data_IF_946106445484
#
_entry.id   IF_946106445484
#
_cell.length_a   1.000
_cell.length_b   1.000
_cell.length_c   1.000
_cell.angle_alpha   90.00
_cell.angle_beta   90.00
_cell.angle_gamma   90.00
#
_symmetry.space_group_name_H-M   'P 1'
#
loop_
_entity.id
_entity.type
_entity.pdbx_description
1 polymer ?
#
# COMPACT_ATOMS: atom_id res chain seq x y z
N UNK A 1 -5.07 -16.02 0.45
CA UNK A 1 -6.15 -15.88 0.85
C UNK A 1 -7.15 -16.50 1.30
N UNK A 2 -8.13 -16.66 2.15
CA UNK A 2 -9.59 -17.39 2.41
C UNK A 2 -9.99 -16.61 2.13
N UNK A 3 -11.38 -17.25 1.52
CA UNK A 3 -12.84 -16.45 0.65
C UNK A 3 -13.88 -15.74 1.46
N UNK A 4 -13.53 -15.96 3.81
CA UNK A 4 -14.22 -15.56 4.49
C UNK A 4 -13.44 -14.91 5.14
N UNK A 5 -13.33 -14.34 5.97
CA UNK A 5 -12.36 -13.42 6.72
C UNK A 5 -13.03 -13.40 8.20
N UNK A 6 -12.29 -13.72 9.20
CA UNK A 6 -12.39 -13.48 10.49
C UNK A 6 -12.49 -12.59 11.00
N UNK A 7 -13.02 -12.21 12.03
CA UNK A 7 -12.84 -10.88 13.21
C UNK A 7 -11.60 -11.51 13.90
N UNK A 8 -10.82 -10.23 14.10
CA UNK A 8 -9.28 -9.91 14.91
C UNK A 8 -8.45 -10.89 14.23
N UNK A 9 -8.74 -11.46 13.12
CA UNK A 9 -7.08 -11.87 11.91
C UNK A 9 -6.63 -11.22 11.19
N UNK A 10 -5.27 -10.86 11.17
CA UNK A 10 -4.67 -10.19 9.91
C UNK A 10 -4.07 -11.58 9.29
N UNK A 11 -4.76 -11.33 8.04
CA UNK A 11 -4.21 -12.47 6.89
C UNK A 11 -2.93 -12.05 6.23
N UNK A 12 -2.11 -12.32 5.69
CA UNK A 12 -0.89 -11.96 5.43
C UNK A 12 -0.54 -13.16 3.66
N UNK A 13 -0.91 -12.55 2.45
CA UNK A 13 -0.77 -13.56 1.06
C UNK A 13 1.00 -13.12 0.68
N UNK A 14 2.52 -13.23 1.19
CA UNK A 14 3.45 -12.91 0.45
C UNK A 14 3.06 -13.20 -0.83
N UNK A 15 3.13 -14.48 -1.65
CA UNK A 15 2.89 -14.55 -2.83
C UNK A 15 2.17 -13.54 -3.52
N UNK A 16 1.20 -12.76 -3.56
CA UNK A 16 0.34 -11.77 -3.58
C UNK A 16 0.92 -10.27 -3.20
N UNK A 17 1.65 -10.45 -2.56
CA UNK A 17 1.75 -9.28 -1.79
C UNK A 17 0.83 -8.49 -1.31
N UNK A 18 -0.01 -8.69 -0.44
CA UNK A 18 -1.22 -8.21 0.54
C UNK A 18 -1.51 -8.54 1.29
N UNK A 19 -2.11 -8.13 2.20
CA UNK A 19 -2.67 -8.33 3.71
C UNK A 19 -4.16 -7.89 3.98
N UNK A 20 -4.66 -8.74 4.38
CA UNK A 20 -6.03 -8.40 4.48
C UNK A 20 -6.71 -8.59 6.22
N UNK A 21 -8.22 -7.68 6.12
CA UNK A 21 -8.74 -8.08 7.84
C UNK A 21 -9.76 -7.53 7.51
N UNK A 22 -10.96 -7.91 8.60
CA UNK A 22 -12.18 -7.50 8.82
C UNK A 22 -11.98 -5.76 9.48
N UNK A 23 -12.69 -5.09 9.18
CA UNK A 23 -12.59 -3.21 9.50
C UNK A 23 -12.55 -3.40 11.33
N UNK A 24 -11.57 -3.13 11.71
CA UNK A 24 -11.36 -3.35 13.34
C UNK A 24 -12.65 -2.34 14.22
N UNK A 25 -13.52 -1.31 13.66
CA UNK A 25 -14.38 -0.76 14.10
C UNK A 25 -15.34 -1.68 14.02
N UNK A 26 -15.47 -2.65 13.60
CA UNK A 26 -16.95 -3.92 13.61
C UNK A 26 -17.76 -4.08 12.74
N UNK A 27 -17.73 -3.33 11.65
CA UNK A 27 -18.51 -3.28 10.52
C UNK A 27 -18.29 -3.72 9.51
N UNK A 28 -17.72 -5.45 9.40
CA UNK A 28 -17.66 -6.44 8.29
C UNK A 28 -16.93 -6.01 7.36
N UNK A 29 -16.54 -4.77 6.87
CA UNK A 29 -15.99 -4.13 5.59
C UNK A 29 -14.73 -4.70 5.66
N UNK A 30 -13.89 -5.71 4.30
CA UNK A 30 -12.97 -6.44 4.05
C UNK A 30 -12.01 -5.11 3.38
N UNK A 31 -11.20 -4.97 4.54
CA UNK A 31 -9.90 -4.14 4.30
C UNK A 31 -9.04 -4.87 3.76
N UNK A 32 -8.05 -3.90 2.71
CA UNK A 32 -7.00 -5.26 1.47
C UNK A 32 -5.99 -3.47 1.81
N UNK A 33 -4.81 -4.09 2.29
CA UNK A 33 -3.69 -3.23 2.31
C UNK A 33 -2.81 -4.13 1.45
N UNK A 34 -2.48 -3.58 0.17
CA UNK A 34 -1.65 -3.81 -1.02
C UNK A 34 0.17 -3.69 0.13
N UNK A 35 0.96 -4.87 -0.38
CA UNK A 35 2.23 -4.85 0.71
C UNK A 35 2.95 -4.78 -0.66
N UNK A 36 4.42 -3.43 -0.14
CA UNK A 36 5.27 -3.06 -1.23
C UNK A 36 6.05 -1.80 -0.12
N UNK A 37 7.02 -1.33 -0.87
CA UNK A 37 8.06 -0.51 -0.92
C UNK A 37 7.69 1.02 -0.66
N UNK A 38 6.57 1.37 -1.16
CA UNK A 38 5.62 2.26 -1.66
C UNK A 38 4.23 2.26 -0.43
N UNK A 39 4.02 1.05 -0.04
CA UNK A 39 2.47 0.63 0.32
C UNK A 39 2.47 0.66 1.64
N UNK A 40 1.83 -0.38 2.24
CA UNK A 40 2.18 -1.41 3.66
C UNK A 40 3.52 -2.17 4.20
N UNK A 41 3.39 -1.88 5.28
CA UNK A 41 4.42 -3.56 5.36
C UNK A 41 3.60 -3.79 6.45
N UNK A 42 3.88 -5.61 6.79
CA UNK A 42 3.69 -6.13 7.98
C UNK A 42 4.81 -6.70 8.52
N UNK A 43 5.41 -6.58 9.76
CA UNK A 43 6.14 -7.48 10.73
C UNK A 43 5.54 -8.09 11.34
N UNK A 44 5.47 -9.85 11.43
CA UNK A 44 5.29 -10.30 12.54
C UNK A 44 6.67 -10.83 13.46
N UNK A 45 5.91 -10.34 14.66
CA UNK A 45 6.88 -10.24 16.14
C UNK A 45 6.08 -11.54 17.43
N UNK A 46 6.62 -11.45 18.19
CA UNK A 46 6.41 -12.69 19.13
C UNK A 46 5.31 -12.12 19.99
N UNK A 47 5.07 -10.96 19.88
CA UNK A 47 3.76 -10.00 20.79
C UNK A 47 3.06 -9.94 19.84
N UNK A 48 3.06 -9.97 18.41
CA UNK A 48 1.81 -9.65 17.54
C UNK A 48 1.79 -9.16 16.08
N UNK A 49 1.23 -8.99 15.11
CA UNK A 49 1.76 -8.40 13.82
C UNK A 49 1.94 -6.99 13.81
N UNK A 50 2.75 -6.31 13.46
CA UNK A 50 2.75 -5.08 13.14
C UNK A 50 2.27 -4.68 11.75
N UNK A 51 1.41 -3.45 11.31
CA UNK A 51 1.00 -3.12 9.78
C UNK A 51 1.13 -1.62 10.25
N UNK A 52 1.76 -1.56 8.84
CA UNK A 52 2.37 0.13 8.74
C UNK A 52 2.47 0.58 7.20
N UNK A 53 1.82 2.15 6.98
CA UNK A 53 1.32 2.72 8.08
C UNK A 53 -0.21 2.18 8.31
N UNK A 54 -0.84 3.84 8.96
CA UNK A 54 -2.24 3.25 9.62
C UNK A 54 -2.90 3.16 8.77
N UNK A 55 -4.20 2.51 8.83
CA UNK A 55 -5.42 2.42 7.85
C UNK A 55 -6.47 3.57 7.93
N UNK A 56 -6.92 4.13 7.28
CA UNK A 56 -7.92 5.40 7.40
C UNK A 56 -8.83 4.64 6.28
N UNK A 57 -9.97 4.46 6.41
CA UNK A 57 -11.03 3.93 6.06
C UNK A 57 -12.00 4.95 5.44
N UNK A 58 -10.98 6.29 5.10
CA UNK A 58 -12.34 7.40 4.55
C UNK A 58 -12.98 7.36 3.45
N UNK A 59 -13.02 6.48 2.70
CA UNK A 59 -14.20 5.87 1.54
C UNK A 59 -15.08 5.26 2.06
N UNK A 60 -15.35 4.58 3.24
CA UNK A 60 -15.86 3.49 4.07
C UNK A 60 -17.16 4.26 5.13
N UNK A 61 -18.49 4.15 5.38
CA UNK A 61 -19.17 5.11 6.00
C UNK A 61 -18.43 5.30 7.46
N UNK A 62 -17.97 3.85 8.28
CA UNK A 62 -17.16 4.02 9.34
C UNK A 62 -16.34 4.96 9.63
N UNK A 63 -15.47 5.72 8.31
CA UNK A 63 -14.37 6.36 8.63
C UNK A 63 -13.82 6.08 9.48
N UNK A 64 -12.66 4.60 9.84
CA UNK A 64 -12.21 4.36 10.65
C UNK A 64 -10.23 4.95 10.76
N UNK A 65 -10.13 4.81 11.57
CA UNK A 65 -8.55 5.18 11.14
C UNK A 65 -8.01 4.63 12.74
N UNK A 66 -7.02 3.48 12.11
CA UNK A 66 -6.16 3.48 13.55
C UNK A 66 -5.08 2.04 12.97
N UNK A 67 -3.97 2.25 13.85
CA UNK A 67 -2.90 1.58 13.44
C UNK A 67 -2.81 -0.23 13.81
N UNK A 68 -2.26 -1.35 13.52
CA UNK A 68 -2.31 -2.79 13.98
C UNK A 68 -0.59 -2.72 14.86
N UNK A 69 -0.51 -2.62 15.65
CA UNK A 69 0.95 -2.68 16.31
C UNK A 69 0.51 -3.77 17.47
N UNK A 70 1.89 -4.85 17.12
CA UNK A 70 1.54 -6.01 18.09
C UNK A 70 0.65 -6.74 18.84
N UNK A 71 -0.20 -6.91 17.16
CA UNK A 71 -1.60 -7.44 17.56
C UNK A 71 -2.71 -6.77 17.90
N UNK A 72 -2.40 -5.16 18.37
CA UNK A 72 -3.18 -4.82 19.35
C UNK A 72 -4.15 -3.24 17.86
N UNK A 73 -4.95 -3.08 18.05
CA UNK A 73 -5.64 -2.17 17.42
C UNK A 73 -5.13 -0.55 18.42
N UNK A 74 -4.66 -0.14 17.73
CA UNK A 74 -4.40 1.50 18.13
C UNK A 74 -5.42 2.66 17.47
N UNK A 75 -6.26 3.27 18.55
CA UNK A 75 -7.09 3.97 17.56
C UNK A 75 -6.37 5.49 17.21
N UNK A 76 -6.28 5.97 16.11
CA UNK A 76 -6.08 7.23 15.21
C UNK A 76 -6.98 8.17 15.34
N UNK A 77 -6.88 9.83 15.47
CA UNK A 77 -7.51 10.22 15.24
C UNK A 77 -8.44 10.89 13.93
N UNK A 78 -10.02 10.89 14.15
CA UNK A 78 -9.66 11.65 12.84
C UNK A 78 -9.42 12.41 11.62
N UNK A 79 -9.05 12.72 10.79
CA UNK A 79 -8.88 13.79 9.54
C UNK A 79 -9.25 13.69 9.21
N UNK A 80 -9.21 15.57 9.10
CA UNK A 80 -10.37 16.83 7.88
C UNK A 80 -9.73 15.74 6.28
N UNK A 81 -10.91 16.18 5.89
CA UNK A 81 -10.45 16.35 4.32
C UNK A 81 -9.17 16.96 3.87
N UNK A 82 -8.63 17.85 4.31
CA UNK A 82 -7.76 18.49 4.16
C UNK A 82 -6.40 17.73 4.73
N UNK A 83 -6.30 17.34 5.34
CA UNK A 83 -5.15 15.85 6.22
C UNK A 83 -5.22 14.98 5.51
N UNK A 84 -6.51 14.47 5.15
CA UNK A 84 -6.69 13.23 3.93
C UNK A 84 -6.13 13.62 2.63
N UNK A 85 -6.34 14.76 2.05
CA UNK A 85 -5.84 14.83 0.82
C UNK A 85 -4.30 15.10 0.19
N UNK A 86 -3.78 15.89 1.63
CA UNK A 86 -2.42 16.40 2.14
C UNK A 86 -1.70 14.86 2.18
N UNK A 87 -1.99 14.00 2.48
CA UNK A 87 -1.71 12.21 3.11
C UNK A 87 -1.48 11.72 1.89
N UNK A 88 -2.81 11.62 0.56
CA UNK A 88 -2.58 10.87 -0.52
C UNK A 88 -1.33 11.63 -1.62
N UNK A 89 -1.42 12.85 -1.15
CA UNK A 89 -0.29 13.59 -2.10
C UNK A 89 0.91 13.27 -1.84
N UNK A 90 1.42 12.73 -0.22
CA UNK A 90 2.84 12.79 -0.05
C UNK A 90 3.08 11.54 -0.36
N UNK A 91 1.64 10.14 -0.11
CA UNK A 91 2.33 9.19 -0.61
C UNK A 91 2.38 8.95 -2.09
N UNK A 92 1.74 9.39 -2.93
CA UNK A 92 1.55 9.78 -4.50
C UNK A 92 3.32 10.05 -4.94
N UNK A 93 3.59 11.17 -4.11
CA UNK A 93 5.14 11.97 -4.54
C UNK A 93 6.13 10.29 -3.84
N UNK A 94 5.47 10.60 -2.82
CA UNK A 94 6.53 9.02 -2.52
C UNK A 94 7.01 7.77 -3.62
N UNK A 95 5.75 7.53 -3.82
CA UNK A 95 5.43 6.24 -4.89
C UNK A 95 5.96 6.75 -6.47
N UNK A 96 5.74 7.74 -6.75
CA UNK A 96 6.72 8.49 -8.14
C UNK A 96 7.79 8.51 -7.89
N UNK A 97 8.35 9.52 -7.07
CA UNK A 97 10.27 9.30 -6.39
C UNK A 97 10.59 8.13 -6.87
N UNK A 98 9.98 7.06 -6.03
CA UNK A 98 10.74 5.40 -5.79
C UNK A 98 10.65 5.19 -7.10
N UNK A 99 9.60 4.88 -7.80
CA UNK A 99 9.27 4.50 -9.67
C UNK A 99 10.67 4.94 -10.38
N UNK A 100 10.72 6.25 -10.21
CA UNK A 100 11.33 7.08 -11.54
C UNK A 100 12.72 6.70 -10.79
N UNK A 101 13.62 6.48 -9.71
CA UNK A 101 14.80 6.25 -9.19
C UNK A 101 15.11 4.77 -9.52
N UNK A 102 14.12 3.96 -10.21
CA UNK A 102 14.61 2.78 -10.77
C UNK A 102 14.39 1.95 -12.00
N UNK A 103 13.63 3.45 -13.13
CA UNK A 103 13.64 3.14 -14.17
C UNK A 103 15.02 2.86 -15.15
N UNK A 104 15.06 1.84 -15.41
CA UNK A 104 16.53 1.48 -16.31
C UNK A 104 16.77 3.02 -17.33
N UNK A 105 18.02 3.19 -17.07
CA UNK A 105 18.55 4.34 -17.81
C UNK A 105 18.72 3.64 -19.14
N UNK A 106 18.10 4.41 -20.15
CA UNK A 106 17.70 3.93 -21.66
C UNK A 106 19.62 3.95 -21.94
N UNK A 107 19.95 2.65 -22.23
CA UNK A 107 21.36 2.36 -22.95
C UNK A 107 21.72 3.36 -24.13
N UNK A 108 22.22 3.78 -24.30
CA UNK A 108 22.73 4.75 -25.57
C UNK A 108 22.97 3.70 -26.96
N UNK A 109 23.30 2.69 -26.41
CA UNK A 109 22.98 1.75 -27.96
C UNK A 109 21.93 1.46 -28.06
N UNK A 110 20.58 1.32 -27.63
CA UNK A 110 19.41 1.06 -27.92
C UNK A 110 18.34 2.66 -28.37
N UNK A 111 18.64 3.39 -27.68
CA UNK A 111 18.81 4.76 -28.46
C UNK A 111 19.04 5.08 -29.71
N UNK A 112 20.70 4.72 -29.64
CA UNK A 112 21.22 4.70 -31.33
C UNK A 112 20.78 3.56 -32.10
N UNK A 113 20.31 2.27 -31.88
CA UNK A 113 19.81 1.06 -32.65
C UNK A 113 18.51 1.44 -32.82
N UNK A 114 17.60 2.35 -31.94
CA UNK A 114 16.17 2.45 -32.28
C UNK A 114 16.50 3.50 -33.40
N UNK A 115 17.24 4.32 -33.43
CA UNK A 115 17.62 5.76 -34.57
C UNK A 115 17.75 5.67 -35.61
N UNK A 116 19.08 4.39 -35.47
CA UNK A 116 19.44 3.62 -36.95
C UNK A 116 18.46 3.24 -37.63
N UNK A 117 17.32 2.30 -36.84
CA UNK A 117 16.59 1.42 -37.64
C UNK A 117 15.13 2.31 -37.94
N UNK A 118 15.40 3.66 -37.48
CA UNK A 118 13.96 4.44 -38.09
C UNK A 118 14.77 5.20 -39.16
N UNK A 119 15.93 5.24 -39.23
CA UNK A 119 16.10 5.87 -40.56
C UNK A 119 16.78 5.17 -41.77
N UNK A 120 16.81 3.50 -41.33
CA UNK A 120 17.02 2.81 -42.36
C UNK A 120 15.51 2.34 -42.71
N UNK A 121 14.49 2.11 -42.01
CA UNK A 121 13.26 1.85 -42.42
C UNK A 121 12.49 2.63 -43.44
N UNK A 122 13.22 3.29 -44.57
CA UNK A 122 11.97 3.50 -45.38
C UNK A 122 13.15 2.95 -47.11
#
# INVERSE_FOLDING_TARGET
MPKVLEAGILYVSEEFHTAAHLCACGCGQKIRTPLGPTEWTVRADVRGPTLRPSVGNWQLPCRSHYLITNGNVQWSNQWTEKQIHAGRQKEHAKRTAYYEARKPTASLWRLLLDFVRDRLGR
#
